data_IF_522918670369
#
_entry.id   IF_522918670369
#
_cell.length_a   1.000
_cell.length_b   1.000
_cell.length_c   1.000
_cell.angle_alpha   90.00
_cell.angle_beta   90.00
_cell.angle_gamma   90.00
#
_symmetry.space_group_name_H-M   'P 1'
#
loop_
_entity.id
_entity.type
_entity.pdbx_description
1 polymer ?
#
# COMPACT_ATOMS: atom_id res chain seq x y z
N UNK A 1 2.53 14.24 -3.90
CA UNK A 1 3.10 13.65 -4.49
C UNK A 1 2.63 11.85 -3.98
N UNK A 2 2.10 10.73 -5.15
CA UNK A 2 2.34 9.63 -4.72
C UNK A 2 3.07 9.09 -3.45
N UNK A 3 4.12 9.55 -3.09
CA UNK A 3 4.62 8.82 -2.56
C UNK A 3 4.38 9.64 -1.22
N UNK A 4 3.66 10.77 -0.78
CA UNK A 4 3.36 11.51 0.57
C UNK A 4 2.10 10.64 0.85
N UNK A 5 1.40 10.25 0.02
CA UNK A 5 0.10 9.57 0.47
C UNK A 5 0.05 7.89 0.89
N UNK A 6 1.32 7.32 0.07
CA UNK A 6 1.56 5.82 1.03
C UNK A 6 2.21 6.63 2.02
N UNK A 7 2.93 7.03 2.04
CA UNK A 7 3.61 7.65 3.50
C UNK A 7 2.64 7.74 4.66
N UNK A 8 1.71 8.70 4.36
CA UNK A 8 0.71 8.56 5.03
C UNK A 8 -0.47 7.45 5.70
N UNK A 9 -0.92 6.98 4.18
CA UNK A 9 -1.20 5.12 4.65
C UNK A 9 -0.21 4.27 5.58
N UNK A 10 0.89 4.88 5.67
CA UNK A 10 2.21 3.93 6.65
C UNK A 10 2.02 4.28 7.46
N UNK A 11 1.55 5.64 7.99
CA UNK A 11 2.20 6.44 9.36
C UNK A 11 3.39 6.93 9.42
N UNK A 12 3.77 7.04 8.31
CA UNK A 12 5.40 7.68 8.37
C UNK A 12 5.29 9.44 7.67
N UNK A 13 5.41 10.12 8.67
CA UNK A 13 6.07 11.16 7.95
C UNK A 13 6.82 11.39 7.33
N UNK A 14 6.44 12.52 5.98
CA UNK A 14 6.76 12.66 4.56
C UNK A 14 6.90 14.00 4.43
N UNK A 15 8.65 14.19 3.50
CA UNK A 15 8.84 15.55 3.25
C UNK A 15 8.54 15.14 1.77
N UNK A 16 8.18 15.54 1.17
CA UNK A 16 7.78 15.94 -0.19
C UNK A 16 8.48 16.55 -1.25
N UNK A 17 9.32 16.68 -2.18
CA UNK A 17 9.36 18.05 -3.53
C UNK A 17 10.65 18.93 -3.01
N UNK A 18 11.74 18.14 -2.18
CA UNK A 18 13.08 18.69 -1.89
C UNK A 18 13.51 18.95 -3.01
N UNK A 19 13.33 18.29 -4.39
CA UNK A 19 14.63 18.51 -5.34
C UNK A 19 14.39 19.61 -6.08
N UNK A 20 13.47 20.81 -6.10
CA UNK A 20 13.42 21.47 -7.34
C UNK A 20 14.34 22.75 -7.00
N UNK A 21 14.12 23.37 -5.57
CA UNK A 21 14.50 24.15 -5.33
C UNK A 21 15.66 24.22 -4.28
N UNK A 22 16.07 23.36 -3.05
CA UNK A 22 16.42 23.07 -2.31
C UNK A 22 17.75 21.85 -2.50
N UNK A 23 18.69 21.59 -4.06
CA UNK A 23 19.00 20.78 -4.18
C UNK A 23 20.05 20.05 -3.47
N UNK A 24 19.18 19.13 -3.01
CA UNK A 24 19.16 17.82 -2.33
C UNK A 24 20.36 16.97 -2.86
N UNK A 25 21.55 17.10 -2.65
CA UNK A 25 22.86 16.16 -3.76
C UNK A 25 22.99 14.84 -3.06
N UNK A 26 22.59 14.19 -3.60
CA UNK A 26 22.68 12.61 -3.07
C UNK A 26 24.24 12.06 -4.34
N UNK A 27 24.87 11.35 -3.16
CA UNK A 27 26.01 10.40 -3.48
C UNK A 27 25.76 8.88 -2.79
N UNK A 28 25.47 7.82 -3.96
CA UNK A 28 24.93 7.02 -3.32
C UNK A 28 26.26 6.00 -3.44
N UNK A 29 27.36 6.35 -4.13
CA UNK A 29 28.45 5.97 -3.40
C UNK A 29 29.42 5.57 -2.29
N UNK A 30 29.02 7.27 -1.93
CA UNK A 30 29.62 7.73 -0.31
C UNK A 30 28.72 7.17 0.68
N UNK A 31 27.01 6.88 0.14
CA UNK A 31 26.04 6.81 1.17
C UNK A 31 26.22 8.37 2.02
N UNK A 32 25.95 9.22 0.91
CA UNK A 32 25.90 10.60 1.89
C UNK A 32 25.09 11.58 1.27
N UNK A 33 23.92 12.38 1.40
CA UNK A 33 23.66 13.71 0.90
C UNK A 33 23.61 14.57 1.69
N UNK A 34 23.28 16.15 0.59
CA UNK A 34 23.42 17.33 1.27
C UNK A 34 22.46 18.09 0.66
N UNK A 35 21.93 18.98 1.75
CA UNK A 35 20.68 19.84 1.76
C UNK A 35 20.81 21.13 2.22
N UNK A 36 20.85 21.97 1.45
CA UNK A 36 21.42 23.80 1.72
C UNK A 36 22.68 24.10 2.60
N UNK A 37 23.80 23.15 1.94
CA UNK A 37 24.97 23.49 2.14
C UNK A 37 25.60 22.08 3.12
N UNK A 38 24.15 21.34 4.26
CA UNK A 38 24.78 20.84 4.99
C UNK A 38 25.12 19.20 4.33
N UNK A 39 25.72 18.54 5.17
CA UNK A 39 26.24 17.24 4.65
C UNK A 39 26.00 15.97 6.02
N UNK A 40 25.19 14.70 5.30
CA UNK A 40 24.65 13.79 6.36
C UNK A 40 25.56 12.57 5.63
N UNK A 41 25.75 11.65 6.34
CA UNK A 41 26.15 10.46 6.18
C UNK A 41 25.12 9.45 6.61
N UNK A 42 24.99 7.97 6.44
CA UNK A 42 24.49 6.89 6.81
C UNK A 42 24.66 6.44 7.95
N UNK A 43 23.91 6.54 8.91
CA UNK A 43 23.39 6.91 10.35
C UNK A 43 23.27 8.06 10.83
N UNK A 44 23.87 9.22 10.61
CA UNK A 44 23.71 10.16 10.90
C UNK A 44 21.84 10.71 11.48
N UNK A 45 21.78 11.13 12.71
CA UNK A 45 20.16 11.24 12.94
C UNK A 45 19.41 12.60 11.91
N UNK A 46 18.23 12.70 11.58
CA UNK A 46 17.47 13.46 10.52
C UNK A 46 16.15 13.35 11.48
N UNK A 47 15.46 15.02 11.65
CA UNK A 47 13.89 14.46 11.88
C UNK A 47 13.80 15.52 10.82
N UNK A 48 12.34 14.98 10.59
CA UNK A 48 11.69 16.08 9.42
C UNK A 48 9.93 16.08 10.43
N UNK A 49 9.16 17.22 10.00
CA UNK A 49 7.87 17.33 10.23
C UNK A 49 7.88 17.90 8.81
N UNK A 50 6.48 16.54 8.48
CA UNK A 50 5.64 16.86 7.59
C UNK A 50 4.57 18.03 6.75
N UNK A 51 4.33 18.22 8.37
CA UNK A 51 3.76 19.68 8.43
C UNK A 51 3.80 20.96 7.87
N UNK A 52 5.52 21.19 8.04
CA UNK A 52 6.17 22.77 7.69
C UNK A 52 6.80 22.48 6.53
N UNK A 53 7.04 21.33 6.13
CA UNK A 53 8.16 20.55 5.37
C UNK A 53 9.72 20.77 5.75
N UNK A 54 9.91 21.43 7.20
CA UNK A 54 11.28 21.28 8.16
C UNK A 54 11.74 19.99 8.12
N UNK A 55 13.25 19.78 7.68
CA UNK A 55 14.15 19.17 8.18
C UNK A 55 15.26 19.61 9.05
N UNK A 56 15.46 18.66 9.95
CA UNK A 56 16.62 19.17 11.54
C UNK A 56 17.77 18.25 11.21
N UNK A 57 18.39 18.70 11.38
CA UNK A 57 20.01 17.97 11.56
C UNK A 57 20.27 17.13 13.01
N UNK A 58 18.99 16.88 13.58
CA UNK A 58 19.52 16.31 14.81
C UNK A 58 18.36 15.34 15.31
N UNK A 59 18.53 14.73 16.07
CA UNK A 59 17.40 14.17 16.68
C UNK A 59 16.26 15.14 17.74
N UNK A 60 15.00 14.77 17.20
CA UNK A 60 14.23 15.78 18.00
C UNK A 60 13.51 14.69 18.20
N UNK A 61 12.70 15.50 19.94
CA UNK A 61 11.81 14.24 20.09
C UNK A 61 10.66 14.51 20.17
N UNK A 62 9.41 13.56 19.64
CA UNK A 62 8.42 13.19 19.49
C UNK A 62 7.93 12.82 20.08
N UNK A 63 6.28 12.96 20.11
CA UNK A 63 5.29 12.44 20.66
C UNK A 63 3.89 11.81 20.38
N UNK A 64 3.22 10.79 20.29
CA UNK A 64 2.46 10.37 19.14
C UNK A 64 1.11 11.34 19.73
N UNK A 65 0.28 11.62 18.59
CA UNK A 65 -0.94 12.58 18.33
C UNK A 65 -1.97 11.94 19.43
N UNK A 66 -2.50 10.73 19.46
CA UNK A 66 -3.50 10.17 20.03
C UNK A 66 -3.18 9.83 21.17
N UNK A 67 -2.00 10.03 22.02
CA UNK A 67 -1.53 10.30 23.35
C UNK A 67 -2.03 12.00 24.00
N UNK A 68 -2.61 13.17 23.24
CA UNK A 68 -2.68 14.31 23.56
C UNK A 68 -4.25 14.20 23.63
N UNK A 69 -4.27 14.84 25.17
CA UNK A 69 -5.84 15.03 25.95
C UNK A 69 -6.61 16.09 25.35
N UNK A 70 -6.07 17.19 24.64
CA UNK A 70 -6.62 18.09 24.11
C UNK A 70 -7.35 17.62 22.95
N UNK A 71 -6.83 16.71 22.15
CA UNK A 71 -6.59 15.83 20.58
C UNK A 71 -7.97 14.93 20.93
N UNK A 72 -7.78 14.53 21.97
CA UNK A 72 -8.75 13.42 22.37
C UNK A 72 -10.31 14.29 22.74
N UNK A 73 -10.12 15.44 23.65
CA UNK A 73 -11.42 16.01 23.40
C UNK A 73 -11.81 17.01 22.45
N UNK A 74 -10.96 17.25 21.18
CA UNK A 74 -11.24 18.00 20.31
C UNK A 74 -12.48 16.87 19.16
N UNK A 75 -11.75 15.96 19.25
CA UNK A 75 -11.96 14.61 18.50
C UNK A 75 -13.45 13.54 18.95
N UNK A 76 -13.92 13.31 20.33
CA UNK A 76 -14.90 13.03 20.71
C UNK A 76 -16.03 14.91 20.55
N UNK A 77 -15.91 16.06 20.85
CA UNK A 77 -16.30 16.92 20.16
C UNK A 77 -17.21 16.68 18.58
N UNK A 78 -16.28 16.37 17.82
CA UNK A 78 -16.09 15.92 16.69
C UNK A 78 -17.01 15.08 16.37
N UNK A 79 -16.67 13.44 16.37
CA UNK A 79 -17.84 12.30 16.89
C UNK A 79 -19.37 13.18 17.27
N UNK A 80 -18.76 13.77 18.70
CA UNK A 80 -20.72 13.99 18.79
C UNK A 80 -21.58 14.83 17.83
N UNK A 81 -20.84 15.47 17.06
CA UNK A 81 -21.72 16.47 16.15
C UNK A 81 -21.80 15.99 14.79
N UNK A 82 -20.69 14.64 14.23
CA UNK A 82 -21.20 13.77 12.99
C UNK A 82 -22.02 13.18 12.91
N UNK A 83 -22.82 13.27 11.75
CA UNK A 83 -23.70 11.70 11.29
C UNK A 83 -23.18 10.85 10.46
N UNK A 84 -22.23 10.88 9.48
CA UNK A 84 -21.48 10.09 9.06
C UNK A 84 -20.79 9.14 9.59
N UNK A 85 -20.53 7.63 9.20
CA UNK A 85 -19.69 6.99 9.48
C UNK A 85 -18.09 7.25 9.06
N UNK A 86 -17.07 6.69 9.77
CA UNK A 86 -15.39 7.30 9.55
C UNK A 86 -15.37 6.30 8.90
N UNK A 87 -15.55 5.57 7.18
CA UNK A 87 -14.71 4.37 6.92
C UNK A 87 -13.95 4.74 6.31
N UNK A 88 -13.05 3.45 6.17
CA UNK A 88 -11.98 3.29 5.47
C UNK A 88 -11.14 2.69 3.97
N UNK A 89 -10.31 2.60 3.48
CA UNK A 89 -9.84 1.45 2.39
C UNK A 89 -8.78 0.50 3.34
N UNK A 90 -9.10 -0.81 3.25
CA UNK A 90 -8.47 -1.52 3.40
C UNK A 90 -8.45 -2.56 3.20
N UNK A 91 -7.29 -3.15 2.25
CA UNK A 91 -7.11 -4.61 1.50
C UNK A 91 -6.47 -5.41 2.04
N UNK A 92 -6.25 -5.45 2.60
CA UNK A 92 -5.47 -6.80 3.59
C UNK A 92 -5.56 -6.28 5.09
N UNK A 93 -5.07 -7.76 5.97
CA UNK A 93 -5.49 -7.29 7.62
C UNK A 93 -4.68 -6.22 8.31
N UNK A 94 -3.23 -6.07 7.82
CA UNK A 94 -2.75 -5.20 8.57
C UNK A 94 -3.20 -3.82 8.42
N UNK A 95 -3.77 -3.41 6.92
CA UNK A 95 -4.48 -2.27 7.21
C UNK A 95 -5.66 -2.17 7.72
N UNK A 96 -6.29 -3.51 7.64
CA UNK A 96 -7.52 -3.55 8.79
C UNK A 96 -7.33 -2.88 9.80
N UNK A 97 -6.52 -3.45 10.15
CA UNK A 97 -5.69 -3.16 12.12
C UNK A 97 -5.76 -1.87 12.37
N UNK A 98 -4.48 -1.41 11.40
CA UNK A 98 -4.45 -0.07 11.68
C UNK A 98 -5.60 1.03 11.55
N UNK A 99 -6.23 0.79 10.72
CA UNK A 99 -7.63 1.52 10.47
C UNK A 99 -8.78 1.42 11.87
N UNK A 100 -8.71 0.20 12.50
CA UNK A 100 -9.55 -0.17 13.40
C UNK A 100 -8.64 0.86 14.39
N UNK A 101 -7.17 0.35 14.67
CA UNK A 101 -6.83 1.42 15.95
C UNK A 101 -6.64 2.74 15.66
N UNK A 102 -6.85 3.54 14.50
CA UNK A 102 -7.55 4.89 14.60
C UNK A 102 -8.26 5.08 14.61
N UNK A 103 -9.77 4.14 15.01
CA UNK A 103 -10.69 4.50 14.79
C UNK A 103 -11.51 4.50 13.38
N UNK A 104 -11.60 3.76 12.99
CA UNK A 104 -12.11 3.55 11.77
C UNK A 104 -13.16 2.48 12.17
N UNK A 105 -14.65 3.14 11.19
CA UNK A 105 -16.10 2.26 12.04
C UNK A 105 -16.22 1.16 11.30
N UNK A 106 -15.74 1.05 9.95
CA UNK A 106 -15.98 0.19 8.89
C UNK A 106 -14.67 0.25 7.55
N UNK A 107 -14.83 -0.23 7.06
CA UNK A 107 -14.21 -0.69 5.36
C UNK A 107 -14.88 0.22 4.20
N UNK A 108 -14.93 1.12 3.49
CA UNK A 108 -15.99 1.64 2.64
C UNK A 108 -15.36 0.99 1.43
N UNK A 109 -14.63 0.49 1.23
CA UNK A 109 -13.88 -0.13 0.50
C UNK A 109 -12.36 -1.42 0.51
N UNK A 110 -12.78 -2.42 0.03
CA UNK A 110 -11.71 -3.75 0.23
C UNK A 110 -11.95 -3.98 -1.43
N UNK A 111 -10.55 -3.38 -1.90
CA UNK A 111 -10.29 -3.69 -3.28
C UNK A 111 -9.38 -5.13 -3.13
N UNK A 112 -10.34 -6.10 -3.96
CA UNK A 112 -9.56 -7.59 -3.82
C UNK A 112 -9.02 -7.75 -4.97
N UNK A 113 -8.32 -7.01 -5.83
CA UNK A 113 -7.08 -6.93 -7.01
C UNK A 113 -5.62 -6.89 -5.99
N UNK A 114 -5.87 -6.11 -4.97
CA UNK A 114 -4.74 -5.81 -4.12
C UNK A 114 -4.19 -6.79 -3.45
N UNK A 115 -5.05 -7.96 -2.93
CA UNK A 115 -4.29 -9.32 -2.25
C UNK A 115 -3.63 -10.44 -2.75
N UNK A 116 -3.78 -9.97 -4.09
CA UNK A 116 -2.84 -10.97 -4.85
C UNK A 116 -1.76 -10.46 -5.52
N UNK A 117 -0.99 -9.49 -5.31
CA UNK A 117 0.62 -8.36 -6.08
C UNK A 117 1.90 -9.27 -5.05
N UNK A 118 1.46 -10.07 -4.30
CA UNK A 118 2.75 -11.07 -3.49
C UNK A 118 2.94 -12.02 -3.93
N UNK A 119 4.39 -11.75 -4.54
CA UNK A 119 4.88 -12.87 -5.13
C UNK A 119 4.40 -14.31 -5.20
N UNK A 120 4.18 -14.91 -3.90
CA UNK A 120 3.38 -16.29 -3.48
C UNK A 120 2.03 -16.21 -4.12
N UNK A 121 1.07 -15.16 -4.77
CA UNK A 121 0.03 -15.32 -4.97
C UNK A 121 -0.11 -14.71 -7.02
N UNK A 122 0.58 -14.23 -7.51
CA UNK A 122 0.56 -13.28 -8.09
C UNK A 122 0.87 -14.27 -9.55
N UNK A 123 0.97 -15.41 -9.40
CA UNK A 123 1.67 -16.44 -10.80
C UNK A 123 0.58 -17.30 -10.72
N UNK A 124 -0.60 -17.55 -9.83
CA UNK A 124 -1.83 -17.82 -10.00
C UNK A 124 -2.94 -16.54 -10.45
N UNK A 125 -2.69 -15.71 -10.14
CA UNK A 125 -3.75 -14.88 -10.75
C UNK A 125 -3.49 -15.08 -12.09
N UNK A 126 -2.00 -14.56 -12.17
CA UNK A 126 -1.96 -14.27 -13.75
C UNK A 126 -2.41 -16.22 -14.86
N UNK A 127 -2.25 -17.04 -14.28
CA UNK A 127 -2.29 -18.29 -14.82
C UNK A 127 -4.31 -18.10 -15.16
N UNK A 128 -4.54 -17.57 -13.99
CA UNK A 128 -6.17 -17.24 -14.42
C UNK A 128 -6.58 -16.35 -15.45
N UNK A 129 -5.57 -15.10 -15.21
CA UNK A 129 -5.95 -14.53 -16.64
C UNK A 129 -5.61 -14.88 -17.94
N UNK A 130 -4.58 -15.59 -17.98
CA UNK A 130 -4.11 -16.44 -19.26
C UNK A 130 -5.03 -17.18 -19.63
N UNK A 131 -5.82 -18.07 -18.95
CA UNK A 131 -6.36 -19.20 -19.12
C UNK A 131 -7.53 -19.16 -20.32
N UNK A 132 -7.45 -20.22 -21.26
CA UNK A 132 -8.34 -20.09 -22.54
C UNK A 132 -9.71 -21.30 -22.44
N UNK A 133 -9.58 -21.86 -21.49
CA UNK A 133 -10.64 -22.91 -20.95
C UNK A 133 -11.03 -22.73 -19.47
N UNK A 134 -12.59 -23.12 -19.70
CA UNK A 134 -13.46 -22.65 -18.28
C UNK A 134 -12.18 -23.72 -16.83
N UNK A 135 -11.59 -24.94 -17.84
CA UNK A 135 -11.31 -26.18 -16.61
C UNK A 135 -9.57 -25.56 -16.37
N UNK A 136 -8.96 -25.07 -17.07
CA UNK A 136 -7.78 -24.03 -17.02
C UNK A 136 -8.42 -22.89 -15.62
N UNK A 137 -9.20 -21.99 -16.32
CA UNK A 137 -9.15 -20.91 -15.56
C UNK A 137 -9.84 -21.57 -13.84
N UNK A 138 -10.64 -22.41 -13.70
CA UNK A 138 -10.83 -23.11 -12.68
C UNK A 138 -9.58 -23.70 -11.73
N UNK A 139 -8.90 -24.28 -12.41
CA UNK A 139 -7.66 -25.26 -12.06
C UNK A 139 -6.65 -23.68 -11.07
N UNK A 140 -6.54 -22.68 -11.80
CA UNK A 140 -6.08 -21.30 -11.54
C UNK A 140 -6.85 -21.06 -10.26
N UNK A 141 -8.13 -20.73 -10.37
CA UNK A 141 -8.80 -20.08 -9.12
C UNK A 141 -8.70 -20.80 -8.15
N UNK A 142 -8.85 -22.25 -7.91
CA UNK A 142 -8.47 -23.13 -7.17
C UNK A 142 -7.22 -23.02 -6.18
N UNK A 143 -5.97 -22.56 -6.98
CA UNK A 143 -4.91 -21.70 -6.20
C UNK A 143 -5.32 -20.29 -5.50
N UNK A 144 -5.65 -19.75 -6.04
CA UNK A 144 -5.89 -18.21 -5.38
C UNK A 144 -7.19 -18.40 -4.26
N UNK A 145 -8.08 -19.35 -4.48
CA UNK A 145 -9.05 -19.26 -2.94
C UNK A 145 -8.47 -19.23 -2.28
N UNK A 146 -6.91 -20.45 -1.44
CA UNK A 146 -6.92 -20.60 0.08
C UNK A 146 -6.36 -18.77 0.39
N UNK A 147 -5.63 -18.16 -0.25
CA UNK A 147 -5.07 -16.76 -0.07
C UNK A 147 -5.99 -16.45 0.04
N UNK A 148 -7.05 -15.78 -0.38
CA UNK A 148 -8.06 -15.07 -0.23
C UNK A 148 -9.16 -15.08 0.56
N UNK A 149 -9.54 -16.36 0.91
CA UNK A 149 -10.12 -16.93 2.16
C UNK A 149 -9.78 -16.44 3.06
N UNK A 150 -8.10 -16.84 3.33
CA UNK A 150 -7.70 -16.92 4.97
C UNK A 150 -7.32 -14.58 5.19
N UNK A 151 -6.83 -14.24 3.72
CA UNK A 151 -7.61 -12.42 3.71
C UNK A 151 -8.95 -12.43 4.90
N UNK A 152 -9.93 -12.56 3.91
CA UNK A 152 -10.87 -12.47 4.67
C UNK A 152 -11.50 -12.58 5.82
N UNK A 153 -10.75 -13.87 6.10
CA UNK A 153 -11.38 -14.62 7.69
C UNK A 153 -10.58 -13.49 8.30
N UNK A 154 -9.23 -13.28 8.45
CA UNK A 154 -8.14 -12.53 9.41
C UNK A 154 -8.97 -11.17 9.23
N UNK A 155 -9.56 -10.56 7.98
CA UNK A 155 -10.52 -9.15 7.94
C UNK A 155 -11.25 -9.29 8.77
N UNK A 156 -12.09 -10.36 8.55
CA UNK A 156 -13.42 -10.13 9.48
C UNK A 156 -13.39 -10.69 11.25
N UNK A 157 -12.34 -11.35 11.34
CA UNK A 157 -11.95 -11.19 12.97
C UNK A 157 -11.31 -9.63 13.30
N UNK A 158 -10.62 -9.08 12.55
CA UNK A 158 -10.18 -7.67 13.03
C UNK A 158 -11.18 -6.85 12.77
N UNK A 159 -12.23 -6.61 11.98
CA UNK A 159 -13.39 -6.01 11.63
C UNK A 159 -14.44 -6.32 12.66
N UNK A 160 -14.88 -7.71 13.04
CA UNK A 160 -15.59 -8.18 13.90
C UNK A 160 -17.36 -7.57 13.80
N UNK A 161 -17.82 -6.52 14.54
CA UNK A 161 -19.19 -6.17 13.67
C UNK A 161 -19.19 -5.03 12.92
N UNK A 162 -18.17 -4.49 12.30
CA UNK A 162 -17.69 -3.25 11.97
C UNK A 162 -18.16 -3.60 10.24
N UNK A 163 -18.83 -2.91 9.58
CA UNK A 163 -19.44 -3.05 7.94
C UNK A 163 -17.75 -2.95 7.39
N UNK A 164 -18.32 -4.07 6.19
CA UNK A 164 -16.99 -3.94 5.60
C UNK A 164 -17.26 -4.20 3.86
N UNK A 165 -17.49 -3.01 2.98
CA UNK A 165 -17.68 -3.40 1.53
C UNK A 165 -16.62 -4.08 0.69
N UNK A 166 -16.72 -5.17 0.45
CA UNK A 166 -16.00 -5.89 -0.58
C UNK A 166 -16.71 -5.32 -2.19
N UNK A 167 -15.45 -5.03 -2.80
CA UNK A 167 -15.35 -5.03 -4.51
C UNK A 167 -14.82 -6.50 -5.08
N UNK A 168 -16.07 -7.31 -5.55
CA UNK A 168 -15.56 -8.15 -6.71
C UNK A 168 -14.44 -8.14 -7.84
N UNK A 169 -13.41 -9.06 -7.35
CA UNK A 169 -12.50 -9.22 -8.70
C UNK A 169 -12.74 -8.50 -9.60
N UNK A 170 -11.41 -7.35 -9.88
CA UNK A 170 -11.60 -6.80 -11.43
C UNK A 170 -10.31 -6.24 -11.20
N UNK A 171 -9.32 -7.57 -12.09
CA UNK A 171 -7.71 -7.24 -11.86
C UNK A 171 -7.69 -6.41 -13.55
N UNK A 172 -6.74 -5.42 -12.86
CA UNK A 172 -6.42 -4.05 -14.14
C UNK A 172 -5.41 -5.15 -14.62
N UNK A 173 -6.01 -5.99 -15.71
CA UNK A 173 -4.75 -6.50 -16.40
C UNK A 173 -3.43 -5.94 -16.65
N UNK A 174 -2.99 -4.44 -17.00
CA UNK A 174 -1.70 -3.86 -17.25
C UNK A 174 -1.16 -3.69 -16.41
N UNK A 175 -1.78 -4.04 -14.88
CA UNK A 175 -0.96 -3.78 -13.17
C UNK A 175 -0.33 -5.41 -13.12
N UNK A 176 -1.12 -6.49 -13.76
CA UNK A 176 -1.20 -7.80 -13.68
C UNK A 176 -0.25 -8.72 -14.99
N UNK A 177 -0.16 -8.17 -15.67
CA UNK A 177 0.66 -8.65 -17.11
C UNK A 177 1.60 -7.26 -17.80
N UNK A 178 2.94 -7.63 -17.95
CA UNK A 178 3.91 -7.06 -18.39
C UNK A 178 3.42 -6.21 -19.86
N UNK A 179 3.60 -4.70 -20.04
CA UNK A 179 3.84 -4.22 -21.69
C UNK A 179 4.84 -4.60 -22.27
N UNK A 180 5.56 -4.23 -22.04
CA UNK A 180 7.08 -4.92 -22.43
C UNK A 180 7.43 -6.25 -23.23
N UNK A 181 8.08 -6.11 -24.01
CA UNK A 181 8.31 -7.53 -25.05
C UNK A 181 9.34 -8.26 -24.61
N UNK A 182 10.53 -7.86 -23.55
CA UNK A 182 11.35 -8.28 -23.06
C UNK A 182 10.77 -9.17 -21.50
N UNK A 183 9.80 -8.66 -21.19
CA UNK A 183 9.22 -8.64 -19.92
C UNK A 183 7.87 -9.61 -19.94
N UNK A 184 7.37 -9.58 -21.50
CA UNK A 184 6.61 -10.60 -21.76
C UNK A 184 7.71 -11.84 -21.92
N UNK A 185 8.38 -12.03 -22.71
CA UNK A 185 9.15 -12.83 -23.02
C UNK A 185 9.78 -14.08 -22.13
N UNK A 186 9.90 -13.17 -20.82
CA UNK A 186 10.45 -13.86 -19.89
C UNK A 186 9.44 -14.38 -19.00
N UNK A 187 8.03 -13.71 -18.81
CA UNK A 187 6.67 -14.20 -17.93
C UNK A 187 6.47 -15.52 -18.76
N UNK A 188 6.03 -15.58 -20.53
CA UNK A 188 6.08 -16.91 -21.11
C UNK A 188 6.37 -18.02 -20.77
N UNK A 189 7.91 -17.90 -20.69
CA UNK A 189 8.70 -18.66 -20.64
C UNK A 189 8.70 -19.23 -18.61
N UNK A 190 8.12 -18.43 -18.05
CA UNK A 190 8.24 -18.81 -16.62
C UNK A 190 6.65 -19.76 -16.62
N UNK A 191 5.71 -19.24 -17.52
CA UNK A 191 4.17 -19.54 -17.28
C UNK A 191 4.25 -20.91 -18.11
N UNK A 192 5.34 -21.07 -19.07
CA UNK A 192 5.44 -22.16 -20.19
C UNK A 192 4.23 -22.26 -20.84
N UNK A 193 3.82 -20.91 -21.83
CA UNK A 193 3.57 -20.46 -22.52
C UNK A 193 3.86 -19.69 -23.78
N UNK A 194 3.64 -20.45 -25.33
CA UNK A 194 3.88 -19.48 -26.06
C UNK A 194 4.52 -17.96 -26.19
N UNK A 195 4.97 -16.83 -26.45
CA UNK A 195 5.44 -15.66 -26.28
C UNK A 195 3.58 -14.83 -27.52
N UNK A 196 3.00 -14.94 -28.29
CA UNK A 196 2.60 -14.68 -28.93
C UNK A 196 1.00 -15.00 -28.47
N UNK A 197 0.55 -16.16 -27.41
CA UNK A 197 -0.17 -16.27 -26.36
C UNK A 197 -0.31 -15.31 -25.89
N UNK A 198 0.70 -15.25 -25.05
CA UNK A 198 0.74 -14.21 -23.57
C UNK A 198 0.70 -12.49 -24.34
N UNK A 199 0.81 -12.34 -25.18
CA UNK A 199 1.34 -11.41 -25.95
C UNK A 199 -0.42 -10.44 -26.44
N UNK A 200 -1.43 -11.64 -27.04
CA UNK A 200 -2.35 -11.56 -27.38
C UNK A 200 -3.53 -11.59 -26.39
N UNK A 201 -3.14 -11.24 -24.72
CA UNK A 201 -3.97 -11.48 -23.71
C UNK A 201 -4.52 -10.11 -23.41
#
# INVERSE_FOLDING_TARGET
SHAAVVARGMGTCCVSGCGNDNEVKIDEEAKTFEINGHKFAEGDWISIDGSTGNIYGEQVATVAATGNKNFNRFMGGADAARQLLVMTNADNPRDAQQAVDLGAEGIGLCRTEHMFFAEDRIKAVREMICARTVEEREAALAKVEPFQQGDFEAMYRIMGERPMTIRYLDPPLHEFLPTKDEDIKELAADMGMPYDDLKNV
#
